data_IF_385691304017
#
_entry.id   IF_385691304017
#
_cell.length_a   1.000
_cell.length_b   1.000
_cell.length_c   1.000
_cell.angle_alpha   90.00
_cell.angle_beta   90.00
_cell.angle_gamma   90.00
#
_symmetry.space_group_name_H-M   'P 1'
#
loop_
_entity.id
_entity.type
_entity.pdbx_description
1 polymer ?
#
# COMPACT_ATOMS: atom_id res chain seq x y z
N UNK A 1 47.05 42.29 -7.46
CA UNK A 1 46.32 41.47 -6.52
C UNK A 1 46.07 41.45 -5.46
N UNK A 2 45.33 42.66 -4.22
CA UNK A 2 45.40 42.57 -3.48
C UNK A 2 45.24 40.61 -2.64
N UNK A 3 46.00 40.09 -1.62
CA UNK A 3 45.99 39.22 -0.65
C UNK A 3 44.75 39.05 -0.20
N UNK A 4 44.20 40.12 0.63
CA UNK A 4 42.76 39.55 1.13
C UNK A 4 41.73 39.32 0.50
N UNK A 5 41.83 39.96 -0.65
CA UNK A 5 40.66 40.36 -1.58
C UNK A 5 40.53 38.72 -2.57
N UNK A 6 41.96 37.99 -2.78
CA UNK A 6 41.87 36.98 -3.22
C UNK A 6 41.58 35.34 -1.98
N UNK A 7 42.13 35.86 -0.76
CA UNK A 7 41.72 35.06 0.24
C UNK A 7 39.66 35.33 0.57
N UNK A 8 39.41 36.20 0.50
CA UNK A 8 37.59 36.42 0.39
C UNK A 8 37.37 35.63 -0.69
N UNK A 9 37.78 35.82 -2.17
CA UNK A 9 36.85 34.98 -3.14
C UNK A 9 37.01 33.42 -3.04
N UNK A 10 38.14 33.21 -2.59
CA UNK A 10 38.44 31.49 -1.87
C UNK A 10 37.06 30.97 -0.96
N UNK A 11 37.30 31.73 0.23
CA UNK A 11 36.35 31.45 1.74
C UNK A 11 35.11 31.70 0.68
N UNK A 12 34.41 32.68 -0.16
CA UNK A 12 33.37 32.14 -0.88
C UNK A 12 32.88 31.11 -1.84
N UNK A 13 34.06 30.95 -2.56
CA UNK A 13 33.75 29.88 -3.54
C UNK A 13 33.71 28.64 -2.66
N UNK A 14 33.90 28.40 -1.75
CA UNK A 14 34.16 27.37 -0.67
C UNK A 14 32.79 27.11 0.06
N UNK A 15 32.64 28.14 0.48
CA UNK A 15 31.03 28.30 1.43
C UNK A 15 29.72 28.45 0.21
N UNK A 16 29.92 28.52 -1.12
CA UNK A 16 28.95 28.46 -2.24
C UNK A 16 28.71 27.07 -2.65
N UNK A 17 30.14 26.32 -2.46
CA UNK A 17 30.33 24.62 -2.93
C UNK A 17 29.72 24.12 -1.97
N UNK A 18 29.86 24.56 -0.56
CA UNK A 18 29.08 23.71 0.33
C UNK A 18 27.19 23.88 0.64
N UNK A 19 27.30 25.46 0.38
CA UNK A 19 25.68 25.63 0.23
C UNK A 19 24.89 24.81 -0.77
N UNK A 20 25.88 24.35 -2.15
CA UNK A 20 24.96 23.93 -3.12
C UNK A 20 24.78 22.17 -2.61
N UNK A 21 26.17 21.90 -1.85
CA UNK A 21 26.77 20.66 -1.64
C UNK A 21 24.97 20.23 -0.31
N UNK A 22 24.76 20.85 0.59
CA UNK A 22 23.63 21.08 2.03
C UNK A 22 22.13 21.05 1.05
N UNK A 23 22.36 22.19 0.29
CA UNK A 23 21.00 22.32 -0.58
C UNK A 23 20.64 21.04 -1.22
N UNK A 24 21.39 19.97 -2.12
CA UNK A 24 21.32 19.46 -2.45
C UNK A 24 21.08 18.25 -1.76
N UNK A 25 21.30 17.99 -0.91
CA UNK A 25 21.38 16.85 0.59
C UNK A 25 19.92 16.94 1.09
N UNK A 26 19.54 18.28 1.35
CA UNK A 26 17.80 18.95 1.85
C UNK A 26 17.14 18.37 1.20
N UNK A 27 17.31 18.90 -0.38
CA UNK A 27 16.03 18.51 -1.25
C UNK A 27 16.28 16.40 -1.62
N UNK A 28 17.43 15.58 -1.00
CA UNK A 28 16.95 14.41 -1.19
C UNK A 28 16.48 13.97 -0.17
N UNK A 29 16.64 14.23 1.01
CA UNK A 29 16.11 13.82 2.43
C UNK A 29 14.55 14.24 2.53
N UNK A 30 14.02 15.86 1.86
CA UNK A 30 13.19 16.01 1.41
C UNK A 30 11.94 14.99 0.44
N UNK A 31 12.57 14.45 -0.77
CA UNK A 31 12.20 13.52 -1.34
C UNK A 31 12.34 12.17 -0.82
N UNK A 32 13.31 12.30 0.07
CA UNK A 32 13.13 10.65 0.62
C UNK A 32 11.25 10.86 1.96
N UNK A 33 11.01 12.06 2.48
CA UNK A 33 10.25 11.89 3.63
C UNK A 33 8.96 11.59 2.63
N UNK A 34 9.21 12.53 1.57
CA UNK A 34 7.77 12.43 1.31
C UNK A 34 7.77 11.19 0.32
N UNK A 35 8.26 10.30 0.14
CA UNK A 35 8.02 8.99 -0.26
C UNK A 35 8.12 8.17 0.39
N UNK A 36 8.43 8.54 1.89
CA UNK A 36 7.98 7.51 2.85
C UNK A 36 6.46 7.89 3.39
N UNK A 37 6.25 9.19 3.55
CA UNK A 37 4.78 9.32 3.67
C UNK A 37 3.74 8.60 2.88
N UNK A 38 3.78 8.73 1.45
CA UNK A 38 3.54 8.47 0.08
C UNK A 38 2.94 6.96 0.80
N UNK A 39 3.76 5.99 0.96
CA UNK A 39 3.81 4.67 1.58
C UNK A 39 3.28 4.02 2.53
N UNK A 40 3.22 5.02 3.51
CA UNK A 40 2.68 4.54 4.77
C UNK A 40 0.84 5.01 4.31
N UNK A 41 0.35 6.21 3.76
CA UNK A 41 -0.35 6.46 3.37
C UNK A 41 -1.23 4.94 2.75
N UNK A 42 -0.74 4.79 1.65
CA UNK A 42 -1.59 3.85 0.83
C UNK A 42 -1.65 2.71 1.72
N UNK A 43 -0.53 2.35 2.49
CA UNK A 43 -0.85 0.86 3.60
C UNK A 43 -2.13 1.76 4.34
N UNK A 44 -2.34 3.05 4.64
CA UNK A 44 -3.40 3.03 5.75
C UNK A 44 -4.52 2.72 4.98
N UNK A 45 -4.33 3.27 3.71
CA UNK A 45 -5.89 3.43 2.98
C UNK A 45 -5.64 1.96 2.42
N UNK A 46 -5.38 1.01 1.89
CA UNK A 46 -5.22 -0.08 2.21
C UNK A 46 -6.03 -1.20 2.90
N UNK A 47 -5.52 -0.92 4.38
CA UNK A 47 -6.08 -1.37 5.76
C UNK A 47 -7.29 -0.89 5.84
N UNK A 48 -7.87 0.51 5.67
CA UNK A 48 -8.97 0.86 5.41
C UNK A 48 -10.06 0.21 4.90
N UNK A 49 -9.66 -0.20 3.77
CA UNK A 49 -10.76 -0.55 2.74
C UNK A 49 -10.95 -1.80 3.18
N UNK A 50 -9.85 -2.40 3.36
CA UNK A 50 -9.94 -4.10 3.95
C UNK A 50 -10.93 -4.03 4.70
N UNK A 51 -11.25 -3.15 5.89
CA UNK A 51 -12.07 -3.25 7.19
C UNK A 51 -12.87 -3.15 7.18
N UNK A 52 -13.26 -1.53 6.11
CA UNK A 52 -15.03 -1.74 5.29
C UNK A 52 -15.34 -2.61 4.89
N UNK A 53 -14.29 -3.43 3.89
CA UNK A 53 -15.17 -4.96 3.63
C UNK A 53 -15.61 -5.60 4.23
N UNK A 54 -14.37 -5.81 5.66
CA UNK A 54 -14.79 -7.22 6.55
C UNK A 54 -15.80 -6.80 7.27
N UNK A 55 -16.64 -5.72 7.62
CA UNK A 55 -17.99 -5.48 8.07
C UNK A 55 -19.09 -5.67 7.47
N UNK A 56 -18.91 -5.16 6.04
CA UNK A 56 -20.12 -5.63 5.28
C UNK A 56 -20.01 -7.02 4.77
N UNK A 57 -19.29 -7.86 4.95
CA UNK A 57 -18.90 -9.22 4.19
C UNK A 57 -19.02 -10.17 5.12
N UNK A 58 -19.86 -11.45 5.05
CA UNK A 58 -19.67 -12.01 6.11
C UNK A 58 -18.87 -12.99 5.59
N UNK A 59 -17.75 -13.99 6.41
CA UNK A 59 -17.62 -15.28 6.32
C UNK A 59 -18.63 -16.29 5.74
N UNK A 60 -18.35 -16.82 4.76
CA UNK A 60 -18.47 -17.77 4.00
C UNK A 60 -18.57 -19.11 5.03
N UNK A 61 -20.01 -19.86 4.84
CA UNK A 61 -20.51 -21.50 5.70
C UNK A 61 -20.93 -21.64 4.40
N UNK A 62 -20.39 -22.93 4.34
CA UNK A 62 -21.05 -24.27 3.02
C UNK A 62 -22.34 -24.58 4.09
N UNK A 63 -23.19 -24.38 3.05
CA UNK A 63 -24.78 -25.35 3.74
C UNK A 63 -25.41 -25.54 2.09
N UNK A 64 -24.99 -26.35 1.48
CA UNK A 64 -25.73 -26.68 0.68
C UNK A 64 -27.52 -27.56 0.19
N UNK A 65 -27.75 -27.94 1.41
CA UNK A 65 -29.13 -27.69 2.04
C UNK A 65 -30.09 -26.74 1.33
N UNK A 66 -29.40 -25.49 1.76
CA UNK A 66 -30.07 -24.27 1.85
C UNK A 66 -30.07 -23.13 0.76
N UNK A 67 -28.87 -24.19 -0.32
CA UNK A 67 -28.32 -23.59 -1.29
C UNK A 67 -26.82 -22.97 -1.40
N UNK A 68 -26.56 -22.65 -0.40
CA UNK A 68 -25.00 -21.31 0.57
C UNK A 68 -23.95 -22.46 -0.13
N UNK A 69 -24.00 -21.97 -1.33
CA UNK A 69 -22.56 -22.54 -2.22
C UNK A 69 -21.55 -21.14 -2.07
N UNK A 70 -20.22 -21.19 -2.35
CA UNK A 70 -19.28 -20.21 -2.27
C UNK A 70 -19.55 -19.67 -3.80
N UNK A 71 -20.14 -20.14 -4.54
CA UNK A 71 -20.48 -19.44 -6.07
C UNK A 71 -22.12 -18.24 -5.92
N UNK A 72 -22.83 -18.57 -4.58
CA UNK A 72 -24.16 -17.73 -4.79
C UNK A 72 -23.61 -16.67 -3.42
N UNK A 73 -22.58 -17.12 -2.56
CA UNK A 73 -22.19 -16.23 -1.94
C UNK A 73 -21.08 -15.26 -2.44
N UNK A 74 -20.21 -15.98 -3.50
CA UNK A 74 -19.99 -15.02 -4.11
C UNK A 74 -20.36 -13.99 -4.82
N UNK A 75 -21.46 -14.38 -6.22
CA UNK A 75 -22.45 -13.57 -6.66
C UNK A 75 -22.76 -12.32 -5.73
N UNK A 76 -23.47 -12.69 -4.65
CA UNK A 76 -23.52 -11.84 -3.88
C UNK A 76 -23.25 -10.12 -2.95
N UNK A 77 -21.76 -10.65 -3.24
CA UNK A 77 -20.72 -9.65 -2.66
C UNK A 77 -20.08 -9.55 -3.84
N UNK A 78 -19.75 -10.17 -4.60
CA UNK A 78 -18.94 -9.31 -5.82
C UNK A 78 -19.30 -7.63 -5.95
N UNK A 79 -20.20 -7.09 -6.25
CA UNK A 79 -19.66 -6.12 -6.67
C UNK A 79 -19.37 -5.22 -5.56
N UNK A 80 -19.50 -5.61 -4.18
CA UNK A 80 -19.43 -5.00 -3.01
C UNK A 80 -17.52 -4.68 -2.72
N UNK A 81 -17.17 -5.85 -3.17
CA UNK A 81 -15.52 -6.43 -3.71
C UNK A 81 -14.98 -5.10 -5.00
N UNK A 82 -16.26 -5.48 -5.88
CA UNK A 82 -15.45 -4.40 -6.79
C UNK A 82 -15.25 -2.76 -7.12
N UNK A 83 -16.22 -2.21 -6.30
CA UNK A 83 -16.39 -1.35 -5.81
C UNK A 83 -15.80 -0.61 -4.55
N UNK A 84 -16.12 -1.29 -3.35
CA UNK A 84 -15.31 -0.92 -2.25
C UNK A 84 -13.89 -1.20 -2.44
N UNK A 85 -13.56 -2.12 -3.13
CA UNK A 85 -12.15 -2.65 -3.40
C UNK A 85 -11.63 -1.46 -4.39
N UNK A 86 -11.98 -1.00 -5.29
CA UNK A 86 -11.78 -0.80 -6.86
C UNK A 86 -10.23 -0.22 -6.72
N UNK A 87 -9.85 0.10 -5.33
CA UNK A 87 -8.24 0.92 -5.32
C UNK A 87 -7.20 -0.61 -4.88
N UNK A 88 -7.91 -1.46 -4.90
CA UNK A 88 -6.97 -3.06 -4.01
C UNK A 88 -6.36 -3.54 -5.24
N UNK A 89 -5.19 -4.05 -5.37
CA UNK A 89 -4.92 -4.98 -6.68
C UNK A 89 -5.58 -6.30 -6.38
N UNK A 90 -5.91 -7.19 -7.45
CA UNK A 90 -6.37 -8.01 -7.83
C UNK A 90 -5.77 -9.16 -6.70
N UNK A 91 -4.67 -9.05 -6.66
CA UNK A 91 -4.12 -9.73 -5.35
C UNK A 91 -4.55 -9.99 -4.67
N UNK A 92 -4.92 -8.40 -4.12
CA UNK A 92 -5.34 -8.36 -2.63
C UNK A 92 -6.68 -8.39 -2.02
N UNK A 93 -7.73 -8.43 -3.27
CA UNK A 93 -8.73 -9.15 -3.37
C UNK A 93 -9.14 -10.31 -3.56
N UNK A 94 -8.21 -11.16 -4.31
CA UNK A 94 -8.22 -12.58 -3.78
C UNK A 94 -8.13 -12.67 -2.81
N UNK A 95 -6.96 -12.31 -1.49
CA UNK A 95 -6.24 -12.79 -0.66
C UNK A 95 -7.48 -12.39 0.32
N UNK A 96 -8.24 -11.03 0.46
CA UNK A 96 -9.40 -11.23 1.46
C UNK A 96 -10.41 -11.94 1.01
N UNK A 97 -10.59 -12.51 -0.11
CA UNK A 97 -11.84 -13.37 -0.13
C UNK A 97 -11.23 -14.71 0.58
N UNK A 98 -9.84 -14.94 0.47
CA UNK A 98 -9.55 -16.55 1.27
C UNK A 98 -9.83 -15.93 2.68
N UNK A 99 -9.80 -15.05 3.12
CA UNK A 99 -9.78 -14.85 4.77
C UNK A 99 -11.37 -14.61 5.32
N UNK A 100 -12.01 -15.08 3.92
CA UNK A 100 -13.28 -14.86 4.76
C UNK A 100 -14.09 -16.58 4.64
N UNK A 101 -13.36 -18.02 3.63
CA UNK A 101 -13.30 -19.03 3.69
C UNK A 101 -13.19 -19.44 5.03
N UNK A 102 -13.60 -20.39 6.10
CA UNK A 102 -13.82 -20.98 6.95
C UNK A 102 -12.14 -21.97 6.51
N UNK A 103 -11.57 -22.62 7.66
CA UNK A 103 -9.84 -22.90 7.70
C UNK A 103 -10.35 -24.44 7.02
N UNK A 104 -11.06 -25.02 7.10
CA UNK A 104 -11.59 -26.35 6.40
C UNK A 104 -11.42 -26.26 4.77
N UNK A 105 -11.86 -25.03 4.40
CA UNK A 105 -12.22 -24.66 2.78
C UNK A 105 -11.34 -24.13 2.38
N UNK A 106 -10.33 -22.73 3.23
CA UNK A 106 -9.25 -21.99 2.83
C UNK A 106 -8.47 -23.63 2.20
N UNK A 107 -8.05 -24.34 3.23
CA UNK A 107 -7.28 -25.69 3.08
C UNK A 107 -7.77 -26.68 1.45
N UNK A 108 -8.53 -26.48 1.28
CA UNK A 108 -9.14 -27.20 0.03
C UNK A 108 -8.63 -26.65 -1.26
N UNK A 109 -9.01 -24.95 -1.17
CA UNK A 109 -8.38 -24.23 -1.99
C UNK A 109 -6.79 -24.24 -2.09
N UNK A 110 -6.05 -24.12 -1.10
CA UNK A 110 -4.80 -23.99 -1.11
C UNK A 110 -4.34 -25.30 -1.37
N UNK A 111 -4.83 -26.09 -1.31
CA UNK A 111 -4.54 -27.76 -2.11
C UNK A 111 -4.95 -27.80 -3.63
N UNK A 112 -5.67 -26.72 -3.77
CA UNK A 112 -5.58 -27.12 -5.63
C UNK A 112 -5.17 -26.11 -6.75
N UNK A 113 -3.90 -25.46 -6.00
CA UNK A 113 -2.87 -23.90 -6.65
C UNK A 113 -1.47 -24.53 -5.98
N UNK A 114 -1.46 -26.05 -5.79
CA UNK A 114 -0.15 -26.37 -6.21
C UNK A 114 0.08 -27.46 -6.94
#
# INVERSE_FOLDING_TARGET
MDSNAMKLFLAQQKEAQQQQFNFFKEQQEQLLQTMLAALNTQKSETTAIINSLNSRIPTFTYAPEDGETFDKWFRRHEDTIKLDGADLADTAKARFILTKLDKREAEQFRNHIL
#
